data_IF_259459120940
#
_entry.id   IF_259459120940
#
_cell.length_a   1.000
_cell.length_b   1.000
_cell.length_c   1.000
_cell.angle_alpha   90.00
_cell.angle_beta   90.00
_cell.angle_gamma   90.00
#
_symmetry.space_group_name_H-M   'P 1'
#
loop_
_entity.id
_entity.type
_entity.pdbx_description
1 polymer ?
#
# COMPACT_ATOMS: atom_id res chain seq x y z
N UNK A 1 -59.10 23.55 17.23
CA UNK A 1 -57.77 24.47 16.96
C UNK A 1 -57.14 24.88 18.33
N UNK A 2 -55.79 23.87 18.39
CA UNK A 2 -55.20 23.80 19.37
C UNK A 2 -53.66 23.75 18.68
N UNK A 3 -52.55 24.77 18.97
CA UNK A 3 -50.79 24.61 18.56
C UNK A 3 -50.65 23.61 19.44
N UNK A 4 -49.74 22.96 18.97
CA UNK A 4 -48.69 22.47 19.55
C UNK A 4 -47.33 22.19 18.49
N UNK A 5 -46.44 23.11 18.78
CA UNK A 5 -45.35 22.90 19.48
C UNK A 5 -44.03 22.12 18.93
N UNK A 6 -43.37 22.95 17.51
CA UNK A 6 -41.77 22.83 17.50
C UNK A 6 -40.85 21.76 18.60
N UNK A 7 -40.34 20.99 18.10
CA UNK A 7 -38.98 20.65 18.14
C UNK A 7 -38.65 20.37 19.76
N UNK A 8 -38.00 18.50 19.77
CA UNK A 8 -36.64 18.14 20.59
C UNK A 8 -36.35 17.14 19.77
N UNK A 9 -34.92 17.09 19.53
CA UNK A 9 -33.82 16.31 19.63
C UNK A 9 -34.34 14.40 18.81
N UNK A 10 -33.69 14.40 17.62
CA UNK A 10 -33.46 13.21 17.16
C UNK A 10 -32.04 13.06 17.89
N UNK A 11 -31.85 12.19 18.71
CA UNK A 11 -30.19 12.42 18.97
C UNK A 11 -29.86 11.06 18.45
N UNK A 12 -28.53 11.33 18.01
CA UNK A 12 -27.34 11.07 17.75
C UNK A 12 -27.18 10.02 17.14
N UNK A 13 -27.08 10.07 15.75
CA UNK A 13 -26.03 9.37 14.68
C UNK A 13 -25.00 10.18 15.58
N UNK A 14 -24.09 9.52 16.25
CA UNK A 14 -22.76 9.60 16.09
C UNK A 14 -22.17 8.54 15.26
N UNK A 15 -22.39 9.24 13.69
CA UNK A 15 -21.31 8.28 12.29
C UNK A 15 -19.74 8.44 12.90
N UNK A 16 -19.53 8.08 13.66
CA UNK A 16 -17.60 7.28 14.28
C UNK A 16 -16.97 7.68 12.76
N UNK A 17 -17.26 8.79 12.05
CA UNK A 17 -15.87 8.92 10.99
C UNK A 17 -14.59 8.57 12.04
N UNK A 18 -14.59 6.88 11.68
CA UNK A 18 -13.46 6.63 12.13
C UNK A 18 -12.04 7.29 11.53
N UNK A 19 -11.20 7.55 12.38
CA UNK A 19 -9.96 8.61 11.75
C UNK A 19 -9.33 7.85 10.57
N UNK A 20 -9.28 8.73 9.38
CA UNK A 20 -9.00 7.73 8.43
C UNK A 20 -7.36 8.13 8.12
N UNK A 21 -6.23 7.35 9.66
CA UNK A 21 -4.96 7.83 8.59
C UNK A 21 -3.98 6.92 9.77
N UNK A 22 -4.37 5.54 10.01
CA UNK A 22 -3.74 4.55 9.98
C UNK A 22 -3.63 4.01 8.65
N UNK A 23 -2.62 3.92 7.74
CA UNK A 23 -2.37 2.80 7.26
C UNK A 23 -2.79 1.43 7.65
N UNK A 24 -3.64 0.62 6.68
CA UNK A 24 -3.61 -0.23 6.99
C UNK A 24 -3.07 -1.37 6.85
N UNK A 25 -2.00 -2.13 8.09
CA UNK A 25 -1.10 -3.12 7.85
C UNK A 25 -1.48 -4.28 8.03
N UNK A 26 -2.30 -4.87 8.03
CA UNK A 26 -3.08 -5.94 8.22
C UNK A 26 -3.89 -6.09 6.53
N UNK A 27 -4.19 -5.21 5.80
CA UNK A 27 -4.85 -5.38 4.81
C UNK A 27 -3.32 -5.33 3.46
N UNK A 28 -2.53 -5.10 4.18
CA UNK A 28 -1.04 -5.31 3.37
C UNK A 28 -0.47 -6.56 3.67
N UNK A 29 -0.25 -6.65 4.57
CA UNK A 29 0.03 -8.06 4.83
C UNK A 29 -0.63 -9.03 4.31
N UNK A 30 -1.84 -9.09 3.76
CA UNK A 30 -2.29 -10.49 3.24
C UNK A 30 -2.85 -10.43 1.96
N UNK A 31 -2.36 -8.99 1.42
CA UNK A 31 -1.85 -8.58 0.52
C UNK A 31 -0.64 -9.15 -0.64
N UNK A 32 0.51 -8.91 0.13
CA UNK A 32 1.45 -9.40 0.34
C UNK A 32 1.69 -10.96 0.63
N UNK A 33 0.77 -11.76 1.55
CA UNK A 33 0.70 -12.98 1.23
C UNK A 33 0.34 -13.43 0.38
N UNK A 34 -0.86 -13.29 -0.44
CA UNK A 34 -1.48 -13.80 -1.21
C UNK A 34 -0.83 -13.52 -2.93
N UNK A 35 -0.25 -12.82 -2.99
CA UNK A 35 0.77 -12.15 -3.81
C UNK A 35 2.15 -13.33 -3.98
N UNK A 36 3.04 -13.40 -2.86
CA UNK A 36 3.69 -14.66 -2.91
C UNK A 36 3.70 -15.57 -2.84
N UNK A 37 2.35 -16.03 -2.65
CA UNK A 37 2.00 -16.94 -2.23
C UNK A 37 1.25 -17.94 -3.78
N UNK A 38 0.95 -16.97 -4.88
CA UNK A 38 0.66 -17.60 -5.98
C UNK A 38 1.42 -18.31 -6.74
N UNK A 39 2.70 -18.41 -6.28
CA UNK A 39 3.46 -19.49 -7.12
C UNK A 39 3.01 -20.62 -7.02
N UNK A 40 1.92 -21.07 -5.89
CA UNK A 40 1.91 -22.67 -5.69
C UNK A 40 0.74 -23.05 -6.30
N UNK A 41 0.26 -22.50 -7.52
CA UNK A 41 -0.66 -23.04 -8.55
C UNK A 41 -0.20 -22.72 -10.52
N UNK A 42 -1.36 -22.20 -10.85
CA UNK A 42 -1.33 -21.98 -12.54
C UNK A 42 -2.30 -20.82 -12.29
N UNK A 43 -1.47 -19.42 -11.82
CA UNK A 43 -2.91 -18.05 -11.63
C UNK A 43 -3.37 -17.99 -13.39
N UNK A 44 -4.23 -17.46 -12.88
CA UNK A 44 -5.46 -16.93 -14.04
C UNK A 44 -4.76 -15.46 -13.83
N UNK A 45 -4.55 -14.74 -15.58
CA UNK A 45 -3.78 -13.61 -15.56
C UNK A 45 -5.02 -12.43 -14.42
N UNK A 46 -5.86 -12.58 -14.65
CA UNK A 46 -6.96 -11.50 -14.20
C UNK A 46 -6.90 -11.28 -12.68
N UNK A 47 -6.68 -12.57 -12.16
CA UNK A 47 -5.48 -12.59 -10.42
C UNK A 47 -4.79 -11.51 -10.59
N UNK A 48 -3.79 -12.22 -11.41
CA UNK A 48 -2.06 -11.28 -11.72
C UNK A 48 -2.59 -9.33 -11.24
N UNK A 49 -3.68 -9.38 -12.58
CA UNK A 49 -3.79 -8.05 -12.28
C UNK A 49 -4.75 -7.29 -11.35
N UNK A 50 -5.51 -8.03 -10.70
CA UNK A 50 -6.34 -7.59 -9.58
C UNK A 50 -5.47 -7.32 -8.53
N UNK A 51 -3.92 -8.34 -8.05
CA UNK A 51 -3.39 -8.46 -7.13
C UNK A 51 -2.01 -7.11 -7.28
N UNK A 52 -1.99 -7.16 -8.55
CA UNK A 52 -0.89 -5.53 -9.38
C UNK A 52 -1.89 -4.45 -9.06
N UNK A 53 -2.84 -4.46 -9.16
CA UNK A 53 -3.63 -3.20 -8.40
C UNK A 53 -3.56 -2.77 -7.68
N UNK A 54 -3.91 -3.89 -6.81
CA UNK A 54 -3.55 -3.37 -5.03
C UNK A 54 -2.62 -3.31 -4.43
N UNK A 55 -1.42 -4.18 -5.02
CA UNK A 55 -0.12 -3.68 -4.49
C UNK A 55 0.45 -2.44 -4.70
N UNK A 56 0.33 -2.08 -6.34
CA UNK A 56 0.36 -0.41 -6.21
C UNK A 56 -0.18 0.52 -5.81
N UNK A 57 -1.62 0.04 -5.28
CA UNK A 57 -2.39 1.52 -4.18
C UNK A 57 -1.61 1.31 -3.01
N UNK A 58 -1.21 0.02 -2.05
CA UNK A 58 -0.78 -0.51 -1.19
C UNK A 58 1.16 0.24 -1.01
N UNK A 59 1.64 0.33 -2.31
CA UNK A 59 3.41 1.22 -2.23
C UNK A 59 2.90 2.77 -2.72
N UNK A 60 1.79 3.22 -3.21
CA UNK A 60 1.24 4.69 -3.17
C UNK A 60 1.01 4.88 -1.97
N UNK A 61 0.61 4.73 -0.77
CA UNK A 61 0.11 4.89 0.32
C UNK A 61 1.99 4.72 1.39
N UNK A 62 2.33 3.60 1.24
CA UNK A 62 3.50 3.19 1.92
C UNK A 62 5.21 4.25 1.55
N UNK A 63 5.06 5.10 0.28
CA UNK A 63 6.24 5.28 -0.78
C UNK A 63 6.27 6.55 0.18
N UNK A 64 4.92 7.68 0.56
CA UNK A 64 5.23 8.71 1.47
C UNK A 64 5.95 8.85 2.78
N UNK A 65 5.37 8.08 3.64
CA UNK A 65 6.35 8.22 5.06
C UNK A 65 7.99 7.42 4.61
N UNK A 66 7.90 6.31 3.16
CA UNK A 66 9.71 5.80 2.85
C UNK A 66 10.34 7.22 2.72
N UNK A 67 9.64 8.30 1.93
CA UNK A 67 10.45 9.76 1.11
C UNK A 67 10.52 10.63 2.69
N UNK A 68 9.47 10.69 3.43
CA UNK A 68 9.77 11.54 4.68
C UNK A 68 11.18 10.92 5.41
N UNK A 69 11.20 9.54 5.77
CA UNK A 69 12.34 9.24 6.00
C UNK A 69 13.32 9.26 5.27
N UNK A 70 13.55 9.22 4.37
CA UNK A 70 15.07 9.46 3.40
C UNK A 70 15.58 11.30 3.41
N UNK A 71 14.22 12.14 3.58
CA UNK A 71 14.74 13.64 3.86
C UNK A 71 15.15 13.54 5.60
N UNK A 72 15.09 12.59 6.72
CA UNK A 72 15.80 12.52 7.63
C UNK A 72 17.29 12.43 7.72
N UNK A 73 17.41 11.49 6.87
CA UNK A 73 19.05 10.86 6.69
C UNK A 73 19.74 12.05 6.27
N UNK A 74 20.96 11.74 6.48
CA UNK A 74 22.53 12.36 6.02
C UNK A 74 21.77 12.12 4.66
N UNK A 75 22.17 13.20 3.63
CA UNK A 75 22.03 13.18 2.55
C UNK A 75 23.47 12.53 1.64
N UNK A 76 24.93 12.87 2.31
CA UNK A 76 25.64 11.77 1.98
C UNK A 76 26.09 10.75 2.43
N UNK A 77 24.87 9.94 2.79
CA UNK A 77 25.54 8.75 3.58
C UNK A 77 24.97 7.50 2.64
N UNK A 78 25.52 6.46 2.65
CA UNK A 78 25.22 5.32 2.37
C UNK A 78 23.81 4.93 2.55
N UNK A 79 23.69 4.73 3.55
CA UNK A 79 22.20 4.33 4.05
C UNK A 79 21.26 5.15 3.02
N UNK A 80 21.67 6.58 3.24
CA UNK A 80 20.38 7.36 2.12
C UNK A 80 20.82 6.87 1.03
N UNK A 81 21.86 7.08 0.09
CA UNK A 81 22.02 6.67 -1.38
C UNK A 81 21.03 5.37 -1.82
N UNK A 82 21.35 4.21 -0.84
CA UNK A 82 20.83 2.67 -0.75
C UNK A 82 19.17 3.20 -0.74
N UNK A 83 18.30 3.51 -0.20
CA UNK A 83 17.08 4.09 0.55
C UNK A 83 16.59 4.90 -0.65
N UNK A 84 17.07 5.85 -1.08
CA UNK A 84 16.47 6.57 -2.76
C UNK A 84 16.62 5.73 -3.78
N UNK A 85 17.60 5.04 -3.69
CA UNK A 85 18.01 4.37 -4.97
C UNK A 85 16.76 3.10 -5.66
N UNK A 86 16.83 2.70 -4.05
CA UNK A 86 15.48 1.83 -4.06
C UNK A 86 14.45 2.51 -3.97
N UNK A 87 13.57 3.00 -3.75
CA UNK A 87 12.06 3.96 -3.86
C UNK A 87 12.54 4.44 -4.93
N UNK A 88 13.51 4.99 -5.84
CA UNK A 88 13.29 5.29 -7.48
C UNK A 88 13.04 4.14 -8.31
N UNK A 89 14.11 2.93 -8.23
CA UNK A 89 13.37 1.82 -8.62
C UNK A 89 12.08 1.08 -8.06
N UNK A 90 11.58 1.08 -7.17
CA UNK A 90 10.06 1.32 -6.60
C UNK A 90 9.12 1.49 -7.55
N UNK A 91 9.29 3.29 -7.82
CA UNK A 91 8.72 3.81 -8.49
C UNK A 91 8.80 3.75 -9.89
N UNK A 92 9.55 3.65 -10.65
CA UNK A 92 10.16 3.42 -11.91
C UNK A 92 8.99 1.62 -12.69
N UNK A 93 9.27 0.66 -11.84
CA UNK A 93 8.26 -0.71 -11.56
C UNK A 93 6.57 -0.55 -11.45
N UNK A 94 6.29 0.34 -10.41
CA UNK A 94 4.69 0.68 -10.25
C UNK A 94 4.29 1.89 -11.53
N UNK A 95 5.13 2.07 -12.67
CA UNK A 95 4.37 2.94 -13.73
C UNK A 95 4.30 1.66 -14.89
N UNK A 96 5.03 0.66 -14.67
CA UNK A 96 5.54 -0.09 -15.97
C UNK A 96 4.33 -0.95 -15.87
N UNK A 97 3.40 -1.04 -17.06
CA UNK A 97 2.43 -2.22 -17.69
C UNK A 97 2.95 -3.59 -17.15
N UNK A 98 1.95 -4.42 -16.38
CA UNK A 98 2.38 -5.62 -16.29
C UNK A 98 2.08 -6.54 -17.72
N UNK A 99 3.26 -7.34 -17.90
CA UNK A 99 3.74 -8.12 -18.48
C UNK A 99 2.18 -8.77 -19.36
N UNK A 100 2.16 -9.20 -20.47
CA UNK A 100 1.36 -9.68 -21.25
C UNK A 100 1.23 -11.19 -20.88
N UNK A 101 2.76 -11.60 -20.61
CA UNK A 101 2.47 -12.99 -20.88
C UNK A 101 2.22 -13.27 -19.07
N UNK A 102 1.39 -14.56 -19.24
CA UNK A 102 1.12 -15.14 -17.57
C UNK A 102 2.34 -15.45 -16.59
N UNK A 103 3.69 -15.71 -17.10
CA UNK A 103 4.67 -16.06 -16.72
C UNK A 103 5.42 -14.79 -16.08
N UNK A 104 5.27 -13.80 -17.07
CA UNK A 104 6.44 -12.57 -16.89
C UNK A 104 5.24 -12.05 -15.56
N UNK A 105 4.13 -11.71 -16.03
CA UNK A 105 3.28 -11.04 -14.96
C UNK A 105 3.40 -11.55 -13.55
N UNK A 106 3.42 -12.82 -13.22
CA UNK A 106 3.48 -13.32 -12.02
C UNK A 106 4.56 -12.98 -11.48
N UNK A 107 6.55 -12.83 -12.14
CA UNK A 107 7.51 -12.18 -11.30
C UNK A 107 7.25 -11.30 -11.33
N UNK A 108 6.59 -10.38 -11.89
CA UNK A 108 6.57 -8.80 -11.53
C UNK A 108 5.36 -8.55 -10.68
N UNK A 109 4.37 -9.09 -10.26
CA UNK A 109 3.57 -9.21 -9.41
C UNK A 109 4.57 -9.43 -8.20
N UNK A 110 5.14 -10.49 -7.82
CA UNK A 110 6.51 -11.23 -6.92
C UNK A 110 7.40 -10.19 -6.32
N UNK A 111 7.88 -9.55 -7.65
CA UNK A 111 8.39 -8.01 -7.12
C UNK A 111 8.22 -7.27 -6.46
N UNK A 112 7.13 -6.54 -6.64
CA UNK A 112 6.34 -5.71 -6.82
C UNK A 112 5.95 -6.15 -5.10
N UNK A 113 5.37 -7.52 -4.68
CA UNK A 113 5.16 -8.04 -3.58
C UNK A 113 6.26 -7.97 -2.23
N UNK A 114 7.61 -8.22 -3.36
CA UNK A 114 8.63 -8.21 -2.33
C UNK A 114 8.90 -6.72 -2.02
N UNK A 115 8.87 -5.77 -2.94
CA UNK A 115 9.17 -3.66 -2.61
C UNK A 115 8.27 -3.43 -1.60
N UNK A 116 6.97 -3.95 -1.57
CA UNK A 116 5.77 -3.64 -0.47
C UNK A 116 5.95 -4.00 0.59
N UNK A 117 6.36 -5.34 0.64
CA UNK A 117 6.82 -5.94 2.23
C UNK A 117 8.14 -4.89 2.67
N UNK A 118 9.08 -4.70 1.63
CA UNK A 118 10.32 -3.81 2.34
C UNK A 118 9.99 -2.11 2.78
N UNK A 119 8.94 -1.92 2.25
CA UNK A 119 7.96 -1.02 2.59
C UNK A 119 7.47 -0.54 3.36
N UNK A 120 6.62 -1.72 4.12
CA UNK A 120 6.24 -1.89 5.16
C UNK A 120 6.84 -2.20 6.59
N UNK A 121 7.88 -2.87 5.95
CA UNK A 121 8.78 -3.41 6.92
C UNK A 121 9.73 -1.90 7.83
N UNK A 122 10.05 -1.21 6.75
CA UNK A 122 10.46 -0.30 7.22
C UNK A 122 9.67 0.62 7.95
N UNK A 123 7.88 1.03 7.20
CA UNK A 123 7.09 1.37 8.26
C UNK A 123 6.95 1.17 9.32
N UNK A 124 6.98 -0.37 9.49
CA UNK A 124 6.49 -0.51 10.68
C UNK A 124 7.93 -0.52 11.82
N UNK A 125 9.24 -0.64 11.31
CA UNK A 125 10.69 0.02 11.98
C UNK A 125 10.50 1.92 12.32
N UNK A 126 9.56 2.16 11.50
CA UNK A 126 9.57 3.96 11.68
C UNK A 126 11.09 4.46 10.91
N UNK A 127 11.57 3.49 10.27
CA UNK A 127 12.89 3.90 8.95
C UNK A 127 13.78 3.96 9.88
N UNK A 128 14.20 3.17 10.99
CA UNK A 128 15.54 3.14 12.04
C UNK A 128 16.65 2.95 11.51
#
# INVERSE_FOLDING_TARGET
MTTDSTERQAGDQGSVAGVPDAIDVVTIEETIELALGVCRGRPQVSTLVDLEAQLRGHIALLREPARKAADRMWHGSTKWHRHITRLDGVERQTKQELNPLPFGALIEVQLMARDCQWLLDGYKENWR
#
